data_IF_486502597354
#
_entry.id   IF_486502597354
#
_cell.length_a   1.000
_cell.length_b   1.000
_cell.length_c   1.000
_cell.angle_alpha   90.00
_cell.angle_beta   90.00
_cell.angle_gamma   90.00
#
_symmetry.space_group_name_H-M   'P 1'
#
loop_
_entity.id
_entity.type
_entity.pdbx_description
1 polymer ?
#
# COMPACT_ATOMS: atom_id res chain seq x y z
N UNK A 1 18.79 -19.78 -4.72
CA UNK A 1 18.43 -19.20 -6.51
C UNK A 1 17.71 -18.08 -5.44
N UNK A 2 17.80 -17.09 -5.10
CA UNK A 2 16.81 -16.09 -4.96
C UNK A 2 16.36 -15.71 -6.52
N UNK A 3 15.18 -15.80 -6.44
CA UNK A 3 14.44 -15.43 -7.65
C UNK A 3 14.39 -13.68 -6.89
N UNK A 4 15.10 -12.45 -7.96
CA UNK A 4 14.50 -11.44 -7.65
C UNK A 4 13.24 -11.11 -7.63
N UNK A 5 12.65 -10.30 -7.03
CA UNK A 5 10.97 -9.84 -7.10
C UNK A 5 11.16 -9.10 -7.99
N UNK A 6 11.55 -9.23 -9.32
CA UNK A 6 11.53 -8.12 -10.47
C UNK A 6 10.40 -7.29 -10.58
N UNK A 7 10.77 -6.29 -9.79
CA UNK A 7 9.64 -5.03 -9.61
C UNK A 7 9.48 -4.95 -11.47
N UNK A 8 8.66 -5.10 -11.90
CA UNK A 8 7.96 -5.20 -13.24
C UNK A 8 7.44 -3.64 -13.68
N UNK A 9 8.96 -2.88 -13.80
CA UNK A 9 9.52 -1.62 -14.46
C UNK A 9 8.52 -1.35 -15.78
N UNK A 10 7.41 -0.84 -15.80
CA UNK A 10 6.95 -0.37 -17.07
C UNK A 10 7.12 0.61 -17.31
N UNK A 11 7.63 1.29 -18.74
CA UNK A 11 7.90 2.61 -18.62
C UNK A 11 6.63 3.16 -19.67
N UNK A 12 6.77 4.87 -19.11
CA UNK A 12 5.53 5.23 -19.40
C UNK A 12 6.20 6.79 -20.63
N UNK A 13 5.25 7.42 -21.14
CA UNK A 13 5.39 8.87 -21.41
C UNK A 13 4.37 9.81 -21.50
N UNK A 14 4.82 11.15 -20.91
CA UNK A 14 3.52 12.31 -20.61
C UNK A 14 3.06 12.64 -22.22
N UNK A 15 1.87 12.56 -22.50
CA UNK A 15 1.11 12.81 -23.80
C UNK A 15 0.40 13.97 -23.81
N UNK A 16 0.12 14.86 -25.03
CA UNK A 16 -0.87 15.71 -24.71
C UNK A 16 -1.84 15.19 -25.85
N UNK A 17 -3.20 14.82 -24.97
CA UNK A 17 -4.55 14.91 -25.57
C UNK A 17 -5.32 15.36 -25.27
N UNK A 18 -5.56 16.63 -26.72
CA UNK A 18 -5.84 17.74 -26.75
C UNK A 18 -5.71 18.96 -26.08
N UNK A 19 -6.70 18.92 -25.01
CA UNK A 19 -5.90 19.85 -23.62
C UNK A 19 -5.56 19.57 -22.29
N UNK A 20 -5.83 18.26 -22.31
CA UNK A 20 -5.00 17.53 -21.35
C UNK A 20 -4.16 16.42 -21.32
N UNK A 21 -3.23 16.36 -20.31
CA UNK A 21 -1.98 15.60 -20.49
C UNK A 21 -2.72 14.45 -19.90
N UNK A 22 -1.68 13.34 -21.09
CA UNK A 22 -2.10 11.86 -20.10
C UNK A 22 -0.88 10.92 -19.89
N UNK A 23 -0.86 9.77 -18.97
CA UNK A 23 0.07 9.21 -19.13
C UNK A 23 -0.16 8.33 -19.74
N UNK A 24 1.13 8.32 -20.60
CA UNK A 24 1.01 6.86 -21.91
C UNK A 24 1.68 5.86 -20.92
N UNK A 25 1.55 4.35 -20.87
CA UNK A 25 2.44 3.27 -20.14
C UNK A 25 2.23 1.97 -21.31
N UNK A 26 3.05 1.34 -21.45
CA UNK A 26 3.38 0.55 -22.55
C UNK A 26 3.00 -0.57 -22.70
N UNK A 27 2.36 -1.43 -23.51
CA UNK A 27 1.43 -2.22 -23.79
C UNK A 27 1.58 -3.53 -23.29
N UNK A 28 3.21 -3.89 -22.52
CA UNK A 28 3.30 -4.73 -21.56
C UNK A 28 2.52 -4.52 -20.28
N UNK A 29 2.37 -3.87 -19.76
CA UNK A 29 1.72 -3.37 -18.50
C UNK A 29 0.53 -3.77 -18.72
N UNK A 30 -0.51 -3.91 -19.60
CA UNK A 30 -1.77 -3.73 -20.03
C UNK A 30 -2.08 -5.66 -19.87
N UNK A 31 -0.94 -6.48 -20.50
CA UNK A 31 -0.34 -7.26 -20.92
C UNK A 31 -0.42 -8.27 -20.00
N UNK A 32 0.43 -8.01 -18.90
CA UNK A 32 0.64 -8.58 -17.50
C UNK A 32 -0.69 -8.20 -16.56
N UNK A 33 -1.36 -7.16 -16.55
CA UNK A 33 -2.14 -6.53 -16.03
C UNK A 33 -3.31 -6.17 -16.34
N UNK A 34 -4.14 -6.98 -16.73
CA UNK A 34 -5.02 -7.00 -17.85
C UNK A 34 -6.51 -6.10 -16.68
N UNK A 35 -6.39 -6.05 -15.73
CA UNK A 35 -7.23 -5.21 -14.53
C UNK A 35 -7.12 -3.74 -14.75
N UNK A 36 -6.00 -3.37 -15.42
CA UNK A 36 -6.07 -2.06 -16.19
C UNK A 36 -6.37 -1.60 -17.73
N UNK A 37 -7.46 -2.21 -18.24
CA UNK A 37 -7.58 -2.60 -19.59
C UNK A 37 -9.08 -1.59 -19.55
N UNK A 38 -9.27 -1.44 -20.74
CA UNK A 38 -10.06 -0.31 -21.25
C UNK A 38 -11.44 0.25 -20.10
N UNK A 39 -11.88 1.04 -20.00
CA UNK A 39 -12.77 1.91 -19.09
C UNK A 39 -12.36 1.33 -17.47
N UNK A 40 -11.15 1.05 -17.46
CA UNK A 40 -11.11 1.09 -15.83
C UNK A 40 -10.62 2.60 -15.43
N UNK A 41 -11.57 3.10 -14.79
CA UNK A 41 -11.37 4.34 -13.68
C UNK A 41 -10.35 4.61 -12.64
N UNK A 42 -8.99 5.25 -12.95
CA UNK A 42 -8.27 4.84 -12.54
C UNK A 42 -7.64 6.22 -11.10
N UNK A 43 -7.51 6.15 -10.12
CA UNK A 43 -7.25 7.01 -8.96
C UNK A 43 -5.62 7.40 -9.26
N UNK A 44 -5.17 8.98 -8.83
CA UNK A 44 -3.46 8.74 -8.72
C UNK A 44 -3.45 9.88 -7.21
N UNK A 45 -2.40 9.15 -6.65
CA UNK A 45 -2.01 9.68 -5.87
C UNK A 45 -0.93 9.94 -5.33
N UNK A 46 -0.54 11.28 -4.79
CA UNK A 46 0.90 11.86 -5.00
C UNK A 46 1.52 11.31 -3.71
N UNK A 47 2.77 10.94 -4.02
CA UNK A 47 2.71 10.47 -2.88
C UNK A 47 4.18 11.24 -2.23
N UNK A 48 4.85 11.80 -2.78
CA UNK A 48 5.65 13.23 -2.52
C UNK A 48 6.48 13.52 -4.00
N UNK A 49 7.76 14.63 -3.91
CA UNK A 49 8.29 14.82 -5.29
C UNK A 49 8.38 13.73 -6.79
N UNK A 50 7.70 13.95 -6.84
CA UNK A 50 7.46 12.55 -8.72
C UNK A 50 7.59 11.59 -8.54
N UNK A 51 6.84 11.25 -7.41
CA UNK A 51 6.65 9.88 -6.91
C UNK A 51 5.14 10.02 -6.95
N UNK A 52 4.16 8.76 -7.69
CA UNK A 52 2.78 8.76 -7.86
C UNK A 52 2.19 7.28 -7.96
N UNK A 53 1.14 7.17 -7.14
CA UNK A 53 0.33 5.96 -6.94
C UNK A 53 -0.69 5.78 -7.33
N UNK A 54 -0.25 5.16 -8.86
CA UNK A 54 -1.93 4.49 -9.32
C UNK A 54 -2.75 3.34 -9.24
N UNK A 55 -4.14 3.80 -8.37
CA UNK A 55 -5.12 2.98 -8.37
C UNK A 55 -5.99 2.76 -9.31
N UNK A 56 -6.88 1.11 -9.00
CA UNK A 56 -8.41 1.71 -9.98
C UNK A 56 -8.74 2.00 -9.03
N UNK A 57 -10.10 2.34 -9.73
CA UNK A 57 -11.14 2.72 -8.95
C UNK A 57 -12.15 2.11 -8.55
N UNK A 58 -12.64 1.42 -7.62
CA UNK A 58 -13.14 0.23 -7.06
C UNK A 58 -14.44 1.59 -6.96
N UNK A 59 -15.11 1.43 -8.18
CA UNK A 59 -15.83 2.50 -8.62
C UNK A 59 -17.13 3.10 -6.99
N UNK A 60 -17.37 3.31 -6.29
CA UNK A 60 -18.89 3.83 -5.80
C UNK A 60 -19.47 2.75 -4.94
N UNK A 61 -18.65 2.02 -4.80
CA UNK A 61 -19.09 0.65 -3.80
C UNK A 61 -18.50 1.20 -2.32
N UNK A 62 -17.63 2.54 -1.99
CA UNK A 62 -17.12 2.76 -0.66
C UNK A 62 -17.84 3.94 -0.61
N UNK A 63 -18.84 4.74 -0.81
CA UNK A 63 -19.50 5.74 0.39
C UNK A 63 -19.57 4.84 1.21
N UNK A 64 -18.96 4.41 2.36
CA UNK A 64 -19.03 4.08 3.47
C UNK A 64 -19.00 5.26 4.43
N UNK A 65 -19.03 5.37 5.63
CA UNK A 65 -19.08 6.65 6.36
C UNK A 65 -17.89 6.80 6.45
N UNK A 66 -17.91 8.24 7.09
CA UNK A 66 -16.30 8.60 7.21
C UNK A 66 -15.38 8.19 8.32
N UNK A 67 -15.71 6.75 9.24
CA UNK A 67 -15.50 5.64 10.19
C UNK A 67 -14.87 4.44 9.69
N UNK A 68 -15.18 4.46 8.18
CA UNK A 68 -14.35 3.38 7.64
C UNK A 68 -12.90 3.86 7.19
N UNK A 69 -11.97 3.45 8.15
CA UNK A 69 -10.53 3.36 8.36
C UNK A 69 -10.04 3.30 6.64
N UNK A 70 -9.86 5.00 6.47
CA UNK A 70 -9.28 5.05 4.81
C UNK A 70 -8.29 4.40 4.68
N UNK A 71 -8.48 3.17 4.08
CA UNK A 71 -7.13 1.76 3.91
C UNK A 71 -6.37 2.75 2.85
N UNK A 72 -5.33 3.29 3.24
CA UNK A 72 -4.43 3.43 2.57
C UNK A 72 -3.93 2.71 1.79
N UNK A 73 -3.80 2.75 0.37
CA UNK A 73 -3.35 1.98 -0.86
C UNK A 73 -1.94 1.74 -0.89
N UNK A 74 -1.29 2.55 -0.76
CA UNK A 74 0.28 2.21 -0.07
C UNK A 74 0.35 1.53 0.79
N UNK A 75 -0.09 1.28 2.08
CA UNK A 75 -0.30 0.96 3.35
C UNK A 75 -0.76 -0.92 2.84
N UNK A 76 -1.74 -1.10 2.30
CA UNK A 76 -2.65 -2.20 1.71
C UNK A 76 -1.54 -2.79 0.61
N UNK A 77 -0.88 -2.24 -0.20
CA UNK A 77 -0.07 -2.35 -1.33
C UNK A 77 1.61 -3.53 -0.51
N UNK A 78 1.61 -2.54 0.52
CA UNK A 78 2.81 -3.06 1.77
C UNK A 78 2.78 -4.02 1.99
N UNK A 79 1.34 -4.43 2.96
CA UNK A 79 0.82 -5.55 3.42
C UNK A 79 0.73 -6.81 2.83
N UNK A 80 -0.01 -6.45 1.52
CA UNK A 80 -0.02 -7.60 0.87
C UNK A 80 1.16 -7.78 0.01
N UNK A 81 2.36 -6.85 -0.11
CA UNK A 81 4.18 -7.51 -0.69
C UNK A 81 4.10 -8.37 1.06
N UNK A 82 4.39 -8.21 2.04
CA UNK A 82 4.84 -8.53 3.18
C UNK A 82 4.15 -10.18 3.23
N UNK A 83 2.91 -9.92 3.39
CA UNK A 83 1.82 -11.43 3.46
C UNK A 83 2.95 -12.27 2.29
N UNK A 84 2.68 -11.75 1.37
CA UNK A 84 3.27 -12.40 0.02
C UNK A 84 4.73 -12.87 0.26
N UNK A 85 5.31 -12.40 0.51
CA UNK A 85 7.04 -12.72 1.54
C UNK A 85 7.20 -13.73 2.34
N UNK A 86 6.08 -13.22 3.62
CA UNK A 86 5.94 -14.38 4.64
C UNK A 86 5.77 -15.95 4.19
N UNK A 87 4.74 -15.79 3.73
CA UNK A 87 4.77 -17.37 2.95
C UNK A 87 5.45 -18.15 1.64
N UNK A 88 6.01 -17.68 0.78
CA UNK A 88 7.21 -17.53 0.04
C UNK A 88 8.31 -17.71 0.83
N UNK A 89 8.49 -17.41 1.82
CA UNK A 89 9.67 -17.13 2.42
C UNK A 89 9.69 -17.36 3.78
N UNK A 90 8.94 -18.46 4.28
CA UNK A 90 8.49 -18.42 6.13
C UNK A 90 9.97 -18.97 6.91
N UNK A 91 11.02 -18.99 6.05
CA UNK A 91 12.69 -19.08 6.54
C UNK A 91 12.84 -17.92 7.82
N UNK A 92 12.67 -16.30 6.87
CA UNK A 92 12.65 -15.23 7.20
C UNK A 92 12.08 -15.02 8.37
N UNK A 93 11.39 -15.57 8.63
CA UNK A 93 10.50 -15.44 10.12
C UNK A 93 11.08 -15.89 11.21
N UNK A 94 11.77 -14.99 12.19
CA UNK A 94 12.15 -15.31 12.99
C UNK A 94 11.22 -15.13 14.66
N UNK A 95 11.25 -16.12 15.52
CA UNK A 95 10.14 -16.28 16.25
C UNK A 95 10.75 -15.28 17.68
N UNK A 96 10.30 -14.58 18.00
CA UNK A 96 10.53 -13.46 19.61
C UNK A 96 11.29 -14.44 20.19
N UNK A 97 12.78 -13.87 20.39
CA UNK A 97 13.45 -14.09 21.64
C UNK A 97 13.19 -13.63 22.96
N UNK A 98 13.29 -14.11 24.29
CA UNK A 98 13.39 -13.73 25.61
C UNK A 98 13.67 -12.63 25.92
N UNK A 99 14.75 -12.04 24.76
CA UNK A 99 15.47 -10.94 24.71
C UNK A 99 14.80 -9.60 23.97
N UNK A 100 14.07 -10.09 23.10
CA UNK A 100 13.25 -9.45 22.30
C UNK A 100 12.01 -8.82 23.15
N UNK A 101 11.15 -10.05 23.78
CA UNK A 101 10.49 -9.46 24.64
C UNK A 101 10.51 -8.38 25.58
N UNK A 102 11.91 -8.84 26.25
CA UNK A 102 12.19 -8.18 27.62
C UNK A 102 12.76 -6.75 27.05
N UNK A 103 13.45 -6.30 26.05
CA UNK A 103 13.59 -5.28 25.16
C UNK A 103 12.21 -4.14 24.98
N UNK A 104 10.96 -4.97 24.61
CA UNK A 104 9.79 -4.63 24.02
C UNK A 104 9.21 -3.99 25.53
N UNK A 105 9.00 -4.90 26.23
CA UNK A 105 8.83 -4.11 28.04
C UNK A 105 9.86 -3.51 28.53
N UNK A 106 10.88 -3.45 28.28
CA UNK A 106 11.59 -2.01 28.74
C UNK A 106 11.08 -0.93 27.96
N UNK A 107 11.30 -1.04 26.47
CA UNK A 107 10.83 0.30 25.79
C UNK A 107 9.38 0.78 25.88
N UNK A 108 8.05 0.09 26.70
CA UNK A 108 6.91 0.32 26.98
C UNK A 108 6.53 0.31 28.22
N UNK A 109 7.74 0.34 28.96
CA UNK A 109 7.68 0.08 30.45
C UNK A 109 6.73 1.31 31.19
N UNK A 110 7.04 2.79 30.37
CA UNK A 110 6.51 3.82 31.12
C UNK A 110 5.06 4.64 30.29
N UNK A 111 4.90 3.48 29.23
CA UNK A 111 2.93 3.84 28.35
C UNK A 111 2.45 3.13 29.34
N UNK A 112 1.22 3.93 30.01
CA UNK A 112 0.30 3.31 30.57
C UNK A 112 -0.85 2.96 29.44
N UNK A 113 -1.53 2.27 29.43
CA UNK A 113 -2.88 2.18 28.11
C UNK A 113 -3.73 1.31 29.05
N UNK A 114 -5.16 2.38 29.04
CA UNK A 114 -6.26 1.54 29.63
C UNK A 114 -7.17 1.32 28.15
N UNK A 115 -7.67 0.53 28.49
CA UNK A 115 -8.83 -0.06 27.02
C UNK A 115 -10.23 0.60 27.81
N UNK A 116 -10.03 1.49 28.33
CA UNK A 116 -11.41 2.54 28.57
C UNK A 116 -10.66 4.42 28.28
N UNK A 117 -9.32 4.14 27.35
CA UNK A 117 -8.89 5.77 26.98
C UNK A 117 -9.27 5.53 26.10
N UNK A 118 -10.08 6.73 26.11
CA UNK A 118 -10.71 7.88 24.74
C UNK A 118 -9.30 8.19 23.81
N UNK A 119 -9.58 8.09 22.86
CA UNK A 119 -8.85 8.08 21.61
C UNK A 119 -9.16 9.64 21.29
N UNK A 120 -8.04 10.23 21.26
CA UNK A 120 -8.14 12.07 20.99
C UNK A 120 -8.45 12.25 19.90
N UNK A 121 -9.62 13.05 19.23
CA UNK A 121 -10.09 13.48 18.03
C UNK A 121 -9.19 13.97 16.82
N UNK A 122 -8.16 14.34 17.33
CA UNK A 122 -6.91 14.64 16.22
C UNK A 122 -6.19 13.26 16.15
N UNK A 123 -6.30 11.96 16.51
CA UNK A 123 -6.12 10.70 16.38
C UNK A 123 -7.03 10.03 14.92
N UNK A 124 -7.14 10.39 13.37
CA UNK A 124 -8.10 9.71 12.96
C UNK A 124 -7.26 8.23 12.88
N UNK A 125 -8.23 7.49 12.92
CA UNK A 125 -8.12 5.84 12.59
C UNK A 125 -8.05 5.11 10.91
#
# INVERSE_FOLDING_TARGET
METPMTRAEFKGSITTTGRSEALRLDKALFKAHPEFKQRAKIRAHVLGPGSLLVTLDAGEAELAPADAVEHDPVVAAYLSFLERDMREHPERLQPFTEADIARIQALTRDVEVSDDDVIPDDVTL
#
